data_IF_745017332472
#
_entry.id   IF_745017332472
#
_cell.length_a   1.000
_cell.length_b   1.000
_cell.length_c   1.000
_cell.angle_alpha   90.00
_cell.angle_beta   90.00
_cell.angle_gamma   90.00
#
_symmetry.space_group_name_H-M   'P 1'
#
loop_
_entity.id
_entity.type
_entity.pdbx_description
1 polymer ?
#
# COMPACT_ATOMS: atom_id res chain seq x y z
N UNK A 1 7.20 21.97 -6.31
CA UNK A 1 7.29 21.07 -7.18
C UNK A 1 8.28 20.57 -8.00
N UNK A 2 9.02 21.64 -8.52
CA UNK A 2 10.00 21.33 -9.66
C UNK A 2 11.24 20.67 -8.91
N UNK A 3 11.67 20.76 -7.66
CA UNK A 3 12.80 20.09 -7.22
C UNK A 3 12.04 18.00 -6.31
N UNK A 4 10.86 18.06 -6.35
CA UNK A 4 10.77 16.94 -5.99
C UNK A 4 10.35 16.00 -7.39
N UNK A 5 9.80 16.95 -8.13
CA UNK A 5 9.35 16.30 -9.69
C UNK A 5 11.24 15.95 -10.07
N UNK A 6 12.11 16.44 -9.94
CA UNK A 6 13.44 16.29 -10.92
C UNK A 6 14.35 15.06 -9.61
N UNK A 7 13.80 15.11 -8.54
CA UNK A 7 14.52 14.12 -7.48
C UNK A 7 14.05 12.88 -7.98
N UNK A 8 12.58 13.34 -8.13
CA UNK A 8 11.73 11.42 -8.29
C UNK A 8 11.67 11.13 -10.03
N UNK A 9 12.29 11.64 -10.62
CA UNK A 9 12.04 11.44 -11.97
C UNK A 9 13.73 10.87 -12.09
N UNK A 10 15.05 11.22 -11.63
CA UNK A 10 16.14 11.01 -10.99
C UNK A 10 16.08 9.69 -10.79
N UNK A 11 15.55 9.57 -9.82
CA UNK A 11 15.31 8.36 -8.67
C UNK A 11 15.06 7.36 -9.45
N UNK A 12 13.96 7.53 -10.54
CA UNK A 12 13.32 6.72 -10.71
C UNK A 12 14.08 5.98 -12.63
N UNK A 13 14.46 6.99 -12.98
CA UNK A 13 15.83 6.39 -13.81
C UNK A 13 16.93 5.76 -13.33
N UNK A 14 17.25 6.02 -12.64
CA UNK A 14 18.53 5.51 -11.44
C UNK A 14 18.36 4.46 -11.33
N UNK A 15 17.01 3.79 -10.57
CA UNK A 15 16.90 2.24 -10.32
C UNK A 15 16.28 1.25 -11.73
N UNK A 16 15.76 2.74 -12.73
CA UNK A 16 15.65 1.22 -13.96
C UNK A 16 16.87 1.43 -14.66
N UNK A 17 17.89 2.33 -15.21
CA UNK A 17 19.26 1.90 -15.28
C UNK A 17 19.83 0.88 -14.75
N UNK A 18 20.17 0.79 -13.10
CA UNK A 18 20.55 0.00 -12.92
C UNK A 18 19.88 -1.37 -13.00
N UNK A 19 18.63 -1.29 -13.57
CA UNK A 19 18.26 -2.49 -13.63
C UNK A 19 17.99 -3.21 -14.99
N UNK A 20 18.67 -2.15 -15.78
CA UNK A 20 18.66 -2.49 -17.03
C UNK A 20 20.20 -2.85 -17.07
N UNK A 21 21.33 -2.58 -16.38
CA UNK A 21 22.71 -2.85 -16.51
C UNK A 21 22.65 -4.28 -16.04
N UNK A 22 21.99 -4.82 -14.60
CA UNK A 22 21.87 -6.33 -14.25
C UNK A 22 20.85 -6.85 -14.64
N UNK A 23 19.81 -6.78 -15.05
CA UNK A 23 19.08 -7.51 -15.80
C UNK A 23 18.41 -7.67 -16.77
N UNK A 24 19.02 -6.50 -17.81
CA UNK A 24 18.82 -6.38 -19.57
C UNK A 24 17.25 -6.18 -19.51
N UNK A 25 16.74 -5.88 -18.70
CA UNK A 25 15.47 -5.38 -19.01
C UNK A 25 15.16 -3.78 -18.79
N UNK A 26 14.41 -3.36 -19.77
CA UNK A 26 14.20 -1.32 -19.34
C UNK A 26 12.60 -1.67 -18.70
N UNK A 27 13.04 -1.04 -17.14
CA UNK A 27 11.49 -1.19 -17.07
C UNK A 27 11.43 0.51 -16.78
N UNK A 28 12.13 1.22 -16.98
CA UNK A 28 11.50 2.64 -16.41
C UNK A 28 10.53 2.92 -17.59
N UNK A 29 9.49 2.84 -18.67
CA UNK A 29 8.56 2.45 -19.49
C UNK A 29 7.66 2.59 -18.00
N UNK A 30 7.84 1.17 -17.23
CA UNK A 30 6.49 0.66 -16.64
C UNK A 30 6.64 1.59 -14.87
N UNK A 31 7.72 1.86 -14.44
CA UNK A 31 8.04 2.48 -13.44
C UNK A 31 7.22 4.11 -13.73
N UNK A 32 7.54 4.82 -14.24
CA UNK A 32 6.80 5.63 -15.28
C UNK A 32 5.89 5.81 -15.08
N UNK A 33 4.91 4.95 -15.91
CA UNK A 33 3.49 4.62 -15.69
C UNK A 33 2.95 4.08 -13.90
N UNK A 34 3.23 3.94 -13.64
CA UNK A 34 3.27 3.62 -12.59
C UNK A 34 2.99 5.11 -11.29
N UNK A 35 3.94 6.15 -11.80
CA UNK A 35 3.74 6.91 -10.92
C UNK A 35 2.78 7.76 -11.66
N UNK A 36 2.66 7.77 -12.85
CA UNK A 36 1.72 8.84 -13.83
C UNK A 36 0.07 8.46 -13.35
N UNK A 37 0.23 7.09 -12.55
CA UNK A 37 -0.99 6.39 -12.23
C UNK A 37 -1.31 7.11 -10.75
N UNK A 38 -0.40 7.16 -10.00
CA UNK A 38 -0.44 7.62 -8.78
C UNK A 38 -1.24 9.09 -8.44
N UNK A 39 0.17 9.74 -8.98
CA UNK A 39 -0.52 11.32 -9.02
C UNK A 39 -1.77 11.93 -10.25
N UNK A 40 -2.50 10.72 -10.54
CA UNK A 40 -3.65 11.11 -11.29
C UNK A 40 -4.18 10.62 -10.24
N UNK A 41 -4.23 9.48 -9.26
CA UNK A 41 -5.62 9.41 -8.07
C UNK A 41 -5.44 10.09 -6.61
N UNK A 42 -3.94 11.10 -6.82
CA UNK A 42 -3.55 12.43 -6.20
C UNK A 42 -4.92 13.65 -6.38
N UNK A 43 -4.77 13.80 -7.67
CA UNK A 43 -5.37 14.73 -8.95
C UNK A 43 -6.67 14.53 -8.13
N UNK A 44 -7.45 13.55 -8.34
CA UNK A 44 -8.76 13.28 -8.58
C UNK A 44 -9.43 13.60 -6.99
N UNK A 45 -8.59 13.28 -5.89
CA UNK A 45 -8.73 13.07 -4.63
C UNK A 45 -8.35 15.31 -4.31
N UNK A 46 -7.80 15.52 -4.60
CA UNK A 46 -7.67 17.19 -4.90
C UNK A 46 -8.68 18.36 -5.45
N UNK A 47 -9.26 17.32 -6.62
CA UNK A 47 -10.62 18.07 -7.10
C UNK A 47 -11.24 17.78 -6.41
N UNK A 48 -11.72 16.67 -5.77
CA UNK A 48 -13.02 16.21 -4.93
C UNK A 48 -12.76 17.32 -3.64
N UNK A 49 -11.78 17.24 -2.82
CA UNK A 49 -11.31 18.15 -1.89
C UNK A 49 -11.88 19.77 -2.03
N UNK A 50 -11.21 19.74 -3.41
CA UNK A 50 -11.62 21.70 -4.11
C UNK A 50 -12.74 22.08 -4.18
N UNK A 51 -13.62 20.88 -4.75
CA UNK A 51 -15.09 21.23 -4.75
C UNK A 51 -15.99 20.92 -3.73
N UNK A 52 -15.62 20.81 -2.38
CA UNK A 52 -16.45 19.75 -1.55
C UNK A 52 -17.51 18.60 -2.08
N UNK A 53 -16.35 18.18 -2.93
CA UNK A 53 -17.45 17.13 -3.65
C UNK A 53 -17.24 15.45 -3.03
N UNK A 54 -18.32 14.84 -2.04
CA UNK A 54 -18.34 13.87 -1.57
C UNK A 54 -18.88 12.42 -1.82
N UNK A 55 -17.42 11.63 -2.62
CA UNK A 55 -17.99 10.39 -3.09
C UNK A 55 -18.96 9.38 -2.53
N UNK A 56 -19.13 8.30 -3.05
CA UNK A 56 -19.65 7.22 -2.46
C UNK A 56 -18.66 6.67 -1.74
N UNK A 57 -18.78 5.50 -1.02
CA UNK A 57 -17.80 4.47 -0.78
C UNK A 57 -17.06 3.75 -1.82
N UNK A 58 -17.88 3.44 -2.94
CA UNK A 58 -17.53 2.48 -4.31
C UNK A 58 -16.28 3.60 -4.91
N UNK A 59 -17.18 4.75 -5.48
CA UNK A 59 -16.00 5.79 -5.89
C UNK A 59 -15.09 6.23 -5.45
N UNK A 60 -14.75 6.42 -3.82
CA UNK A 60 -13.96 6.53 -3.49
C UNK A 60 -12.71 5.22 -3.42
N UNK A 61 -13.40 4.09 -3.23
CA UNK A 61 -12.64 3.43 -2.98
C UNK A 61 -11.98 2.42 -4.04
N UNK A 62 -12.38 2.89 -5.48
CA UNK A 62 -11.70 2.90 -7.12
C UNK A 62 -10.56 4.02 -7.21
N UNK A 63 -11.03 4.76 -6.50
CA UNK A 63 -9.38 5.77 -6.77
C UNK A 63 -8.33 5.62 -5.44
N UNK A 64 -8.84 5.04 -4.17
CA UNK A 64 -7.77 4.91 -3.55
C UNK A 64 -7.28 3.57 -3.20
N UNK A 65 -7.06 3.01 -3.29
CA UNK A 65 -6.19 1.71 -3.29
C UNK A 65 -5.27 1.83 -4.55
N UNK A 66 -5.34 2.47 -5.50
CA UNK A 66 -3.97 3.44 -5.96
C UNK A 66 -3.49 4.25 -5.47
N UNK A 67 -4.42 5.42 -4.88
CA UNK A 67 -3.50 6.48 -3.87
C UNK A 67 -3.02 6.43 -2.86
N UNK A 68 -3.39 4.95 -2.41
CA UNK A 68 -2.46 4.70 -0.94
C UNK A 68 -1.03 3.88 -1.38
N UNK A 69 -0.44 4.68 -3.17
CA UNK A 69 1.05 4.01 -3.58
C UNK A 69 1.21 2.42 -3.48
N UNK A 70 0.73 1.51 -2.98
CA UNK A 70 0.68 0.25 -2.75
C UNK A 70 1.19 -0.52 -4.21
N UNK A 71 0.58 -0.20 -5.42
CA UNK A 71 0.71 -0.81 -6.77
C UNK A 71 1.80 -0.19 -6.88
N UNK A 72 2.69 0.61 -6.76
CA UNK A 72 4.05 1.34 -6.94
C UNK A 72 5.09 0.62 -6.11
N UNK A 73 4.95 0.89 -5.05
CA UNK A 73 5.56 0.01 -4.06
C UNK A 73 5.91 -1.44 -4.70
N UNK A 74 4.81 -2.51 -4.84
CA UNK A 74 5.11 -3.61 -5.21
C UNK A 74 5.30 -3.78 -6.74
N UNK A 75 5.12 -2.73 -7.71
CA UNK A 75 6.06 -3.06 -9.32
C UNK A 75 7.01 -2.44 -9.02
N UNK A 76 7.52 -1.89 -8.05
CA UNK A 76 8.99 -1.18 -7.45
C UNK A 76 9.73 -2.70 -7.24
N UNK A 77 9.39 -2.88 -5.90
CA UNK A 77 9.87 -4.49 -5.45
C UNK A 77 9.63 -5.66 -6.28
N UNK A 78 9.06 -5.76 -7.42
CA UNK A 78 9.08 -6.92 -8.75
C UNK A 78 10.58 -6.74 -9.41
N UNK A 79 10.37 -5.39 -9.42
CA UNK A 79 11.46 -4.94 -10.49
C UNK A 79 12.71 -5.41 -10.36
N UNK A 80 13.17 -4.98 -8.14
CA UNK A 80 14.60 -4.86 -7.80
C UNK A 80 15.08 -6.14 -7.31
N UNK A 81 13.79 -6.80 -7.02
CA UNK A 81 13.78 -8.31 -5.68
C UNK A 81 13.74 -9.62 -6.66
N UNK A 82 12.97 -9.23 -7.82
CA UNK A 82 12.83 -10.85 -8.64
C UNK A 82 13.87 -10.59 -9.77
N UNK A 83 14.41 -11.98 -9.43
CA UNK A 83 15.56 -12.64 -10.23
C UNK A 83 15.51 -12.46 -12.01
N UNK A 84 14.50 -13.05 -12.03
CA UNK A 84 14.00 -12.95 -13.52
C UNK A 84 13.03 -11.98 -13.70
N UNK A 85 12.74 -10.90 -14.26
CA UNK A 85 12.08 -10.45 -15.12
C UNK A 85 10.91 -10.61 -16.06
N UNK A 86 9.86 -10.65 -15.89
CA UNK A 86 8.42 -10.91 -17.42
C UNK A 86 7.98 -9.90 -17.54
N UNK A 87 8.42 -9.54 -19.09
CA UNK A 87 7.53 -8.88 -19.33
C UNK A 87 6.10 -8.62 -19.06
N UNK A 88 5.17 -9.83 -19.46
CA UNK A 88 4.19 -10.37 -19.12
C UNK A 88 3.44 -10.12 -17.78
N UNK A 89 4.48 -10.32 -16.85
CA UNK A 89 4.51 -9.61 -15.66
C UNK A 89 4.09 -8.05 -15.13
N UNK A 90 5.56 -7.24 -15.57
CA UNK A 90 5.02 -6.04 -15.50
C UNK A 90 4.28 -5.42 -16.05
N UNK A 91 3.57 -6.21 -17.51
CA UNK A 91 2.20 -5.58 -18.25
C UNK A 91 1.28 -5.72 -16.95
N UNK A 92 1.08 -6.95 -16.47
CA UNK A 92 -0.06 -7.01 -16.08
C UNK A 92 -0.18 -6.14 -14.78
N UNK A 93 1.15 -6.34 -13.71
CA UNK A 93 1.06 -5.15 -13.11
C UNK A 93 0.85 -3.78 -12.95
N UNK A 94 1.75 -3.74 -14.05
CA UNK A 94 1.20 -1.87 -14.89
C UNK A 94 -0.14 -1.42 -14.98
N UNK A 95 -0.93 -2.69 -15.62
CA UNK A 95 -2.33 -2.57 -16.29
C UNK A 95 -3.07 -2.80 -14.80
N UNK A 96 -2.98 -2.51 -13.90
CA UNK A 96 -3.78 -3.31 -11.86
C UNK A 96 -4.50 -4.39 -12.67
N UNK A 97 -3.70 -4.99 -13.32
CA UNK A 97 -4.64 -6.72 -13.59
C UNK A 97 -4.16 -7.86 -12.61
N UNK A 98 -3.08 -7.53 -11.62
CA UNK A 98 -3.22 -8.34 -10.32
C UNK A 98 -3.75 -8.06 -9.40
N UNK A 99 -4.74 -9.25 -9.11
CA UNK A 99 -5.90 -9.43 -7.47
C UNK A 99 -5.28 -9.22 -6.46
N UNK A 100 -3.90 -9.99 -6.16
CA UNK A 100 -3.57 -10.20 -4.86
C UNK A 100 -3.49 -8.44 -4.67
N UNK A 101 -2.48 -7.68 -5.55
CA UNK A 101 -1.92 -5.97 -5.38
C UNK A 101 -2.93 -5.10 -5.05
N UNK A 102 -4.24 -5.55 -5.59
CA UNK A 102 -5.42 -5.13 -5.39
C UNK A 102 -5.83 -5.13 -3.85
N UNK A 103 -5.88 -6.48 -3.47
CA UNK A 103 -6.10 -6.91 -2.36
C UNK A 103 -5.45 -6.23 -1.05
N UNK A 104 -4.21 -6.34 -1.55
CA UNK A 104 -2.83 -5.90 -0.60
C UNK A 104 -3.22 -4.25 -0.24
N UNK A 105 -3.31 -3.36 -1.32
CA UNK A 105 -3.74 -1.91 -1.46
C UNK A 105 -5.23 -1.79 -1.03
N UNK A 106 -5.69 -2.64 -0.81
CA UNK A 106 -7.65 -2.47 -0.29
C UNK A 106 -7.31 -2.41 1.46
N UNK A 107 -6.68 -3.35 1.75
CA UNK A 107 -6.38 -3.29 2.73
C UNK A 107 -5.52 -2.59 3.71
N UNK A 108 -4.11 -1.56 2.97
CA UNK A 108 -3.42 -0.95 3.38
C UNK A 108 -4.22 0.28 3.43
N UNK A 109 -4.74 0.88 2.49
CA UNK A 109 -5.85 2.27 2.29
C UNK A 109 -6.79 2.33 3.22
N UNK A 110 -7.96 0.79 3.85
CA UNK A 110 -8.43 0.59 5.04
C UNK A 110 -8.02 0.57 6.32
N UNK A 111 -6.61 -0.07 6.23
CA UNK A 111 -6.22 -0.03 7.60
C UNK A 111 -5.75 2.04 7.91
N UNK A 112 -4.89 2.57 6.83
CA UNK A 112 -4.56 3.67 7.13
C UNK A 112 -6.28 4.59 7.29
N UNK A 113 -6.88 4.52 6.95
CA UNK A 113 -8.31 5.38 7.30
C UNK A 113 -9.07 5.01 8.64
N UNK A 114 -8.54 3.91 8.60
CA UNK A 114 -9.39 3.80 10.54
C UNK A 114 -8.52 4.27 11.35
N UNK A 115 -6.63 4.59 10.63
CA UNK A 115 -6.02 4.95 12.20
C UNK A 115 -5.67 6.44 11.55
N UNK A 116 -6.01 7.07 10.90
CA UNK A 116 -5.94 9.00 10.13
C UNK A 116 -7.09 9.71 10.28
N UNK A 117 -8.10 8.67 9.70
CA UNK A 117 -9.03 9.52 9.13
C UNK A 117 -9.21 11.11 10.54
N UNK A 118 -9.54 10.48 11.77
CA UNK A 118 -9.83 11.77 12.31
C UNK A 118 -8.99 13.00 12.39
N UNK A 119 -8.05 12.66 12.56
CA UNK A 119 -6.59 13.86 12.46
C UNK A 119 -6.75 14.31 11.24
N UNK A 120 -6.86 13.84 10.02
CA UNK A 120 -6.90 14.46 8.78
C UNK A 120 -8.14 14.92 8.23
N UNK A 121 -9.30 14.63 8.74
CA UNK A 121 -10.26 15.37 8.55
C UNK A 121 -10.40 16.66 9.10
N UNK A 122 -10.00 16.60 10.50
CA UNK A 122 -9.74 17.90 11.38
C UNK A 122 -8.58 18.96 10.91
N UNK A 123 -7.97 18.56 9.92
CA UNK A 123 -6.73 19.62 9.20
C UNK A 123 -6.96 20.03 7.44
N UNK A 124 -8.39 19.46 7.71
CA UNK A 124 -9.56 19.97 6.06
C UNK A 124 -8.82 18.57 5.10
N UNK A 125 -9.58 17.28 4.72
CA UNK A 125 -9.24 16.59 3.76
C UNK A 125 -10.13 16.00 3.20
N UNK A 126 -10.03 15.09 2.08
CA UNK A 126 -11.41 14.54 1.64
C UNK A 126 -12.34 13.21 2.75
N UNK A 127 -13.12 13.11 2.38
CA UNK A 127 -13.62 11.72 3.12
C UNK A 127 -12.92 10.78 3.01
N UNK A 128 -13.03 9.64 3.92
CA UNK A 128 -11.97 8.29 4.14
C UNK A 128 -12.96 7.42 3.94
N UNK A 129 -12.68 6.34 4.04
CA UNK A 129 -13.90 5.01 3.65
C UNK A 129 -14.36 5.11 4.93
N UNK A 130 -14.65 5.14 5.84
CA UNK A 130 -15.59 5.23 7.54
C UNK A 130 -17.14 6.54 6.57
N UNK A 131 -15.93 7.58 6.92
CA UNK A 131 -17.04 8.92 6.31
C UNK A 131 -18.11 8.64 5.23
N UNK A 132 -16.99 8.37 4.16
CA UNK A 132 -17.74 7.58 2.37
C UNK A 132 -18.90 7.13 2.83
N UNK A 133 -19.23 6.17 4.12
CA UNK A 133 -19.64 5.11 4.11
C UNK A 133 -21.01 5.63 4.95
N UNK A 134 -20.84 6.23 5.98
CA UNK A 134 -21.74 7.28 6.92
C UNK A 134 -22.04 8.03 5.85
N UNK A 135 -21.90 8.74 5.31
CA UNK A 135 -22.42 9.87 4.51
C UNK A 135 -23.05 9.41 3.65
N UNK A 136 -23.29 7.92 2.80
CA UNK A 136 -23.82 7.45 1.71
C UNK A 136 -24.94 6.32 2.07
N UNK A 137 -25.15 6.12 3.68
CA UNK A 137 -25.96 5.42 4.19
C UNK A 137 -26.56 5.63 5.59
N UNK A 138 -25.92 7.31 5.89
CA UNK A 138 -26.64 7.52 7.05
C UNK A 138 -26.14 6.88 8.47
N UNK A 139 -25.19 5.65 8.14
CA UNK A 139 -25.07 4.67 9.51
C UNK A 139 -24.23 5.68 10.13
N UNK A 140 -24.16 5.41 12.08
CA UNK A 140 -23.29 5.19 12.65
C UNK A 140 -22.18 5.16 12.82
N UNK A 141 -20.95 5.92 13.28
CA UNK A 141 -19.55 6.00 12.50
C UNK A 141 -19.03 4.39 13.42
N UNK A 142 -19.68 3.53 14.46
CA UNK A 142 -19.59 2.53 14.53
C UNK A 142 -19.79 1.54 13.49
N UNK A 143 -20.62 1.23 12.88
CA UNK A 143 -21.49 0.25 12.18
C UNK A 143 -20.43 0.69 11.00
N UNK A 144 -20.24 2.12 10.29
CA UNK A 144 -19.20 2.36 9.28
C UNK A 144 -17.37 1.61 9.55
N UNK A 145 -17.29 1.96 11.03
CA UNK A 145 -15.58 1.07 11.12
C UNK A 145 -16.11 -0.34 11.22
N UNK A 146 -17.10 -1.53 11.81
CA UNK A 146 -17.41 -2.66 11.66
C UNK A 146 -17.51 -3.02 9.93
N UNK A 147 -18.27 -1.84 8.67
CA UNK A 147 -18.12 -2.36 7.68
C UNK A 147 -16.61 -2.43 7.03
N UNK A 148 -15.75 -1.32 7.26
CA UNK A 148 -14.59 -1.15 6.89
C UNK A 148 -13.87 -2.62 7.72
N UNK A 149 -13.86 -2.76 8.46
CA UNK A 149 -13.10 -4.32 9.13
C UNK A 149 -13.56 -5.39 8.35
N UNK A 150 -15.18 -5.56 8.07
CA UNK A 150 -15.42 -6.29 7.24
C UNK A 150 -14.46 -6.56 5.72
N UNK A 151 -14.67 -5.08 5.52
CA UNK A 151 -13.89 -5.56 4.06
C UNK A 151 -12.73 -5.66 4.09
N UNK A 152 -11.42 -5.76 5.20
CA UNK A 152 -10.76 -6.51 5.63
C UNK A 152 -10.66 -7.48 5.73
N UNK A 153 -11.71 -8.24 6.36
CA UNK A 153 -11.55 -9.09 6.10
C UNK A 153 -11.66 -10.14 5.03
N UNK A 154 -12.55 -9.64 4.17
CA UNK A 154 -12.69 -10.01 3.08
C UNK A 154 -11.79 -10.10 2.21
N UNK A 155 -10.76 -9.73 1.84
CA UNK A 155 -9.56 -8.78 1.06
C UNK A 155 -8.69 -9.94 1.71
N UNK A 156 -8.91 -10.21 2.92
CA UNK A 156 -7.64 -11.40 3.41
C UNK A 156 -8.15 -12.90 2.78
N UNK A 157 -9.50 -12.85 3.12
CA UNK A 157 -9.96 -14.05 2.15
C UNK A 157 -9.58 -14.45 0.69
N UNK A 158 -9.99 -13.56 0.13
CA UNK A 158 -9.59 -13.40 -1.55
C UNK A 158 -7.97 -13.80 -1.43
N UNK A 159 -7.18 -12.74 -0.32
CA UNK A 159 -5.05 -13.40 -0.76
C UNK A 159 -4.94 -14.79 -0.84
N UNK A 160 -5.73 -15.23 0.66
CA UNK A 160 -5.58 -16.24 1.37
C UNK A 160 -5.99 -17.43 0.51
N UNK A 161 -7.44 -17.14 -0.12
CA UNK A 161 -7.67 -17.88 -1.41
C UNK A 161 -6.59 -18.05 -2.52
N UNK A 162 -6.15 -16.99 -3.21
CA UNK A 162 -5.39 -16.95 -4.39
C UNK A 162 -4.02 -17.98 -4.03
N UNK A 163 -3.55 -17.62 -2.66
CA UNK A 163 -2.32 -17.96 -2.39
C UNK A 163 -2.57 -19.71 -2.84
N UNK A 164 -3.84 -20.45 -2.05
CA UNK A 164 -3.85 -21.07 -1.60
C UNK A 164 -3.71 -22.37 -3.18
N UNK A 165 -4.53 -21.81 -4.01
CA UNK A 165 -4.91 -21.97 -5.05
C UNK A 165 -3.39 -22.08 -6.46
N UNK A 166 -2.63 -21.02 -5.87
CA UNK A 166 -0.97 -21.12 -6.10
C UNK A 166 -0.02 -21.91 -5.68
N UNK A 167 -0.67 -22.48 -4.48
CA UNK A 167 0.45 -23.97 -4.01
C UNK A 167 1.02 -24.69 -5.57
N UNK A 168 0.03 -24.50 -6.47
CA UNK A 168 0.63 -25.25 -7.60
C UNK A 168 1.54 -24.76 -8.84
N UNK A 169 1.73 -23.16 -8.55
CA UNK A 169 2.34 -22.43 -9.31
C UNK A 169 4.17 -22.38 -9.00
N UNK A 170 4.73 -21.67 -10.26
CA UNK A 170 6.75 -21.66 -9.95
C UNK A 170 6.63 -20.98 -9.13
N UNK A 171 8.08 -21.29 -7.89
CA UNK A 171 8.24 -20.45 -6.78
C UNK A 171 8.83 -19.50 -7.32
N UNK A 172 9.22 -18.67 -8.51
CA UNK A 172 9.25 -17.38 -8.57
C UNK A 172 7.82 -16.37 -8.47
N UNK A 173 6.39 -16.88 -8.26
CA UNK A 173 5.67 -16.06 -8.39
C UNK A 173 5.38 -15.99 -6.75
N UNK A 174 5.67 -16.72 -5.84
CA UNK A 174 5.66 -16.91 -4.03
C UNK A 174 6.37 -15.67 -3.41
N UNK A 175 7.68 -15.43 -4.10
CA UNK A 175 8.40 -14.52 -3.27
C UNK A 175 6.83 -13.01 -3.59
N UNK A 176 7.30 -13.04 -5.11
CA UNK A 176 6.07 -11.96 -5.19
C UNK A 176 4.87 -11.48 -4.10
N UNK A 177 3.67 -12.77 -4.01
CA UNK A 177 2.76 -12.50 -3.68
C UNK A 177 2.89 -12.47 -2.04
N UNK A 178 4.29 -13.28 -1.45
CA UNK A 178 4.44 -13.33 -0.25
C UNK A 178 4.67 -11.62 0.32
N UNK A 179 5.34 -10.74 -0.74
CA UNK A 179 5.45 -9.14 -0.26
C UNK A 179 4.35 -8.50 -0.18
N UNK A 180 3.56 -8.73 -1.27
CA UNK A 180 1.93 -8.13 -1.13
C UNK A 180 0.81 -8.57 0.04
N UNK A 181 1.23 -9.87 0.50
CA UNK A 181 0.61 -10.13 1.65
C UNK A 181 1.00 -9.35 3.26
N UNK A 182 2.75 -9.39 2.69
CA UNK A 182 3.43 -8.57 4.13
C UNK A 182 3.09 -7.53 3.88
N UNK A 183 2.76 -6.65 2.59
CA UNK A 183 2.85 -5.11 2.60
C UNK A 183 1.14 -4.80 3.38
N UNK A 184 0.11 -5.95 3.42
CA UNK A 184 -1.05 -5.40 4.21
C UNK A 184 -0.81 -5.92 5.34
N UNK A 185 0.04 -6.78 5.74
CA UNK A 185 0.32 -7.66 7.08
C UNK A 185 1.18 -6.37 8.25
N UNK A 186 2.02 -5.46 7.14
CA UNK A 186 3.11 -4.05 7.58
C UNK A 186 1.40 -3.09 8.08
N UNK A 187 0.52 -2.56 7.04
CA UNK A 187 -0.42 -1.72 7.16
C UNK A 187 -0.58 -1.87 8.25
N UNK A 188 -1.58 -3.13 8.64
CA UNK A 188 -2.41 -3.34 10.25
C UNK A 188 -1.61 -2.85 11.34
N UNK A 189 -0.09 -3.26 11.25
CA UNK A 189 0.60 -3.51 12.28
C UNK A 189 0.60 -1.87 12.28
N UNK A 190 1.26 -0.77 11.39
CA UNK A 190 1.67 0.31 10.78
C UNK A 190 0.23 1.01 11.74
N UNK A 191 -0.81 0.92 11.28
CA UNK A 191 -1.97 1.46 11.91
C UNK A 191 -2.90 1.26 12.71
N UNK A 192 -2.34 -0.13 13.35
CA UNK A 192 -3.52 -0.45 14.73
C UNK A 192 -3.35 0.40 15.62
N UNK A 193 -2.87 1.19 16.01
CA UNK A 193 -2.98 2.70 17.62
C UNK A 193 -2.93 3.63 16.86
N UNK A 194 -3.51 3.93 15.88
CA UNK A 194 -3.66 5.29 15.25
C UNK A 194 -2.46 5.63 14.11
N UNK A 195 -1.90 6.82 13.41
CA UNK A 195 -1.00 7.03 12.73
C UNK A 195 0.26 6.89 13.01
N UNK A 196 0.91 5.59 12.67
CA UNK A 196 1.72 5.41 12.24
C UNK A 196 2.80 5.90 11.92
N UNK A 197 2.28 6.42 11.16
CA UNK A 197 3.43 6.86 9.66
C UNK A 197 3.66 8.14 9.75
N UNK A 198 2.61 9.18 10.07
CA UNK A 198 2.63 10.48 9.95
C UNK A 198 2.91 10.93 11.19
N UNK A 199 2.19 10.61 12.62
CA UNK A 199 2.35 10.71 14.41
C UNK A 199 3.10 9.58 14.50
N UNK A 200 3.81 9.18 14.71
CA UNK A 200 5.00 7.95 15.38
C UNK A 200 4.66 7.75 16.59
N UNK A 201 4.83 9.06 17.15
CA UNK A 201 5.12 9.06 18.35
C UNK A 201 3.81 8.96 19.55
N UNK A 202 2.27 8.91 18.71
CA UNK A 202 1.17 8.82 19.20
C UNK A 202 0.53 7.38 18.75
N UNK A 203 1.62 6.72 18.27
CA UNK A 203 1.31 5.05 17.93
C UNK A 203 2.40 4.07 18.51
N UNK A 204 1.82 2.86 18.44
CA UNK A 204 3.73 1.96 18.94
C UNK A 204 4.30 2.37 18.04
N UNK A 205 5.15 2.56 17.01
CA UNK A 205 5.62 2.53 15.91
C UNK A 205 7.13 2.85 16.47
N UNK A 206 7.29 3.74 16.84
CA UNK A 206 8.87 3.80 17.66
C UNK A 206 9.23 2.81 18.48
N UNK A 207 8.65 2.54 19.23
CA UNK A 207 8.64 1.27 19.94
C UNK A 207 9.26 -0.01 19.68
N UNK A 208 8.57 -0.39 18.45
CA UNK A 208 8.49 -1.17 17.45
C UNK A 208 9.95 -1.06 16.34
N UNK A 209 10.23 -0.02 16.19
CA UNK A 209 11.18 0.42 15.23
C UNK A 209 12.41 0.36 16.35
N UNK A 210 12.15 0.73 17.76
CA UNK A 210 13.68 0.83 18.55
C UNK A 210 13.82 -0.55 18.90
N UNK A 211 13.01 -1.57 19.09
CA UNK A 211 13.11 -3.18 19.16
C UNK A 211 13.24 -3.95 18.01
N UNK A 212 13.40 -3.95 16.85
CA UNK A 212 13.42 -4.22 15.70
C UNK A 212 14.93 -3.67 14.81
N UNK A 213 15.23 -2.65 15.01
CA UNK A 213 16.53 -2.18 14.34
C UNK A 213 17.64 -1.19 15.57
N UNK A 214 17.35 -1.19 16.66
CA UNK A 214 18.17 -0.59 17.74
C UNK A 214 18.65 -1.55 18.76
N UNK A 215 17.46 -2.25 19.31
CA UNK A 215 17.55 -2.96 20.67
C UNK A 215 18.49 -4.20 20.31
N UNK A 216 19.48 -4.26 20.62
CA UNK A 216 20.29 -6.19 20.07
C UNK A 216 19.21 -7.15 21.23
N UNK A 217 18.88 -8.17 20.85
CA UNK A 217 18.71 -9.26 21.60
C UNK A 217 19.79 -9.77 22.54
N UNK A 218 19.55 -9.75 23.92
CA UNK A 218 20.25 -9.90 25.25
C UNK A 218 20.61 -11.76 24.78
N UNK A 219 21.78 -11.64 24.34
CA UNK A 219 22.42 -13.03 24.87
C UNK A 219 22.39 -13.78 26.44
N UNK A 220 21.89 -14.72 26.28
CA UNK A 220 22.12 -15.36 28.00
C UNK A 220 23.10 -16.32 27.63
N UNK A 221 24.12 -15.39 28.57
CA UNK A 221 25.71 -16.55 28.80
C UNK A 221 25.72 -17.37 29.15
N UNK A 222 24.44 -17.60 30.60
CA UNK A 222 24.81 -18.93 31.18
C UNK A 222 23.99 -20.01 30.68
N UNK A 223 23.52 -19.83 29.80
CA UNK A 223 22.94 -21.09 28.79
C UNK A 223 23.89 -22.39 28.18
N UNK A 224 25.04 -21.74 27.63
CA UNK A 224 25.90 -22.02 26.73
C UNK A 224 27.48 -23.03 28.18
N UNK A 225 26.86 -23.05 29.09
CA UNK A 225 28.25 -23.71 29.84
C UNK A 225 27.63 -25.31 30.30
#
# INVERSE_FOLDING_TARGET
MRLCFLILYNEINGIGCDILKYKKIDVIPYLKKSWADLCRTYLVEAKWYKRGYKPSLEEYMQNAWISISAPTILIHFYCVFSDQISVQNLETLSQHRQHIVRCSATVLRLANDLGTSPTELARGDVLKSVQCYMHETGASEERARDHVHQMISDMWDDMNSETKTACNSSSRSRGFKEAAMNLARMSQCMYQYGDGHGCPEKAKTIDRVQSLLVDPIPLDVNRLG
#
